data_IF_529285002935
#
_entry.id   IF_529285002935
#
_cell.length_a   1.000
_cell.length_b   1.000
_cell.length_c   1.000
_cell.angle_alpha   90.00
_cell.angle_beta   90.00
_cell.angle_gamma   90.00
#
_symmetry.space_group_name_H-M   'P 1'
#
loop_
_entity.id
_entity.type
_entity.pdbx_description
1 polymer ?
#
# COMPACT_ATOMS: atom_id res chain seq x y z
N UNK A 1 7.18 8.71 -4.95
CA UNK A 1 6.75 7.91 -4.94
C UNK A 1 5.62 7.58 -5.94
N UNK A 2 5.38 8.50 -7.33
CA UNK A 2 4.63 8.35 -8.36
C UNK A 2 4.76 6.74 -9.18
N UNK A 3 5.84 6.21 -9.14
CA UNK A 3 5.86 4.84 -9.73
C UNK A 3 4.47 3.95 -8.94
N UNK A 4 3.81 4.03 -7.75
CA UNK A 4 3.02 3.79 -7.15
C UNK A 4 1.40 3.86 -7.29
N UNK A 5 1.67 5.36 -8.21
CA UNK A 5 0.45 5.98 -8.46
C UNK A 5 0.21 5.94 -9.83
N UNK A 6 0.65 5.25 -10.59
CA UNK A 6 0.22 4.90 -12.21
C UNK A 6 -0.18 3.30 -12.77
N UNK A 7 -1.00 3.30 -13.02
CA UNK A 7 -1.94 2.17 -13.21
C UNK A 7 -0.70 1.22 -14.31
N UNK A 8 0.07 1.47 -15.32
CA UNK A 8 0.55 0.74 -15.52
C UNK A 8 2.17 0.22 -15.08
N UNK A 9 2.72 1.37 -14.24
CA UNK A 9 3.88 0.56 -13.51
C UNK A 9 3.15 -0.24 -12.32
N UNK A 10 2.14 0.10 -11.57
CA UNK A 10 1.91 -0.81 -10.89
C UNK A 10 1.10 -2.55 -11.15
N UNK A 11 0.85 -2.15 -12.62
CA UNK A 11 0.30 -3.82 -13.44
C UNK A 11 1.65 -4.53 -13.60
N UNK A 12 2.97 -3.58 -14.04
CA UNK A 12 3.97 -4.71 -14.35
C UNK A 12 4.64 -4.62 -13.13
N UNK A 13 4.90 -3.95 -11.88
CA UNK A 13 4.92 -4.93 -10.60
C UNK A 13 4.28 -6.08 -10.27
N UNK A 14 3.35 -5.80 -10.12
CA UNK A 14 2.66 -7.30 -10.13
C UNK A 14 2.84 -8.17 -10.82
N UNK A 15 2.59 -8.18 -12.38
CA UNK A 15 2.78 -9.38 -12.58
C UNK A 15 4.58 -9.58 -13.07
N UNK A 16 4.87 -8.87 -12.67
CA UNK A 16 6.82 -9.30 -12.80
C UNK A 16 7.02 -10.44 -11.42
N UNK A 17 6.50 -9.85 -9.94
CA UNK A 17 6.20 -10.28 -8.87
C UNK A 17 5.98 -11.93 -9.07
N UNK A 18 4.39 -11.85 -9.95
CA UNK A 18 3.78 -13.53 -10.04
C UNK A 18 4.58 -13.88 -11.28
N UNK A 19 5.60 -13.64 -11.97
CA UNK A 19 6.31 -14.13 -12.88
C UNK A 19 7.81 -14.47 -12.02
N UNK A 20 8.29 -14.03 -10.93
CA UNK A 20 9.31 -14.52 -10.19
C UNK A 20 10.48 -13.96 -10.64
N UNK A 21 9.97 -12.42 -11.36
CA UNK A 21 11.12 -11.78 -11.61
C UNK A 21 11.83 -10.68 -10.19
N UNK A 22 13.20 -11.02 -10.45
CA UNK A 22 13.46 -9.89 -9.29
C UNK A 22 13.28 -8.62 -9.28
N UNK A 23 12.48 -8.23 -8.04
CA UNK A 23 12.58 -6.27 -8.30
C UNK A 23 13.14 -5.95 -6.97
N UNK A 24 13.44 -4.89 -7.46
CA UNK A 24 14.27 -3.75 -6.35
C UNK A 24 14.18 -2.55 -6.31
N UNK A 25 13.18 -1.73 -5.24
CA UNK A 25 12.98 -0.37 -5.54
C UNK A 25 13.95 0.13 -3.84
N UNK A 26 14.53 1.31 -4.85
CA UNK A 26 15.35 2.10 -4.04
C UNK A 26 14.57 3.52 -3.70
N UNK A 27 14.43 3.28 -2.32
CA UNK A 27 13.95 4.64 -1.68
C UNK A 27 14.87 5.78 -1.39
N UNK A 28 14.18 6.97 -2.19
CA UNK A 28 15.38 8.22 -1.36
C UNK A 28 14.99 8.75 -0.15
N UNK A 29 16.16 8.08 0.59
CA UNK A 29 16.11 8.32 2.10
C UNK A 29 14.54 7.73 3.27
N UNK A 30 15.10 6.53 3.80
CA UNK A 30 14.80 6.09 5.11
C UNK A 30 13.40 6.98 5.77
N UNK A 31 12.49 7.68 4.79
CA UNK A 31 11.76 9.14 5.72
C UNK A 31 10.25 8.41 5.29
N UNK A 32 10.03 7.70 4.30
CA UNK A 32 8.90 7.09 3.80
C UNK A 32 8.29 6.46 4.69
N UNK A 33 8.94 5.81 5.67
CA UNK A 33 8.22 4.68 6.38
C UNK A 33 9.14 4.94 8.14
N UNK A 34 9.19 6.29 8.37
CA UNK A 34 9.78 6.68 9.56
C UNK A 34 8.43 6.69 10.48
N UNK A 35 8.79 6.05 11.36
CA UNK A 35 7.74 5.76 12.27
C UNK A 35 7.61 6.58 13.82
N UNK A 36 8.95 7.28 14.02
CA UNK A 36 9.36 8.11 14.73
C UNK A 36 8.84 9.45 14.29
N UNK A 37 8.95 10.05 12.79
CA UNK A 37 8.32 10.69 12.42
C UNK A 37 6.99 10.90 11.81
N UNK A 38 6.37 11.67 12.90
CA UNK A 38 4.88 12.40 12.70
C UNK A 38 3.67 12.31 11.26
N UNK A 39 4.92 11.47 10.69
CA UNK A 39 4.44 11.60 9.14
C UNK A 39 3.90 10.06 8.44
N UNK A 40 3.36 9.34 8.86
CA UNK A 40 2.91 7.63 8.30
C UNK A 40 1.98 7.96 7.32
N UNK A 41 2.14 8.90 6.35
CA UNK A 41 1.16 9.30 5.60
C UNK A 41 1.44 8.65 4.08
N UNK A 42 2.42 8.42 4.00
CA UNK A 42 3.26 7.60 2.63
C UNK A 42 2.63 6.17 3.11
N UNK A 43 3.08 5.48 4.26
CA UNK A 43 2.41 4.14 4.80
C UNK A 43 1.42 4.15 4.49
N UNK A 44 0.19 5.31 4.67
CA UNK A 44 -1.27 5.23 4.70
C UNK A 44 -1.56 5.15 2.86
N UNK A 45 -0.85 5.78 2.26
CA UNK A 45 -1.32 6.10 0.99
C UNK A 45 -1.22 4.68 -0.17
N UNK A 46 -0.11 3.51 0.83
CA UNK A 46 0.29 2.72 -0.31
C UNK A 46 -0.82 1.48 0.52
N UNK A 47 -0.95 1.40 1.56
CA UNK A 47 -1.79 0.44 2.50
C UNK A 47 -2.99 0.54 1.93
N UNK A 48 -3.56 1.73 1.19
CA UNK A 48 -5.08 2.50 0.72
C UNK A 48 -4.91 2.05 -0.91
N UNK A 49 -3.45 1.74 -1.19
CA UNK A 49 -3.03 1.84 -2.92
C UNK A 49 -4.51 0.52 -3.77
N UNK A 50 -5.26 1.22 -4.86
CA UNK A 50 -5.70 0.58 -5.63
C UNK A 50 -5.64 0.94 -6.96
N UNK A 51 -5.44 -0.34 -7.76
CA UNK A 51 -5.16 0.21 -9.37
C UNK A 51 -6.13 1.07 -10.05
N UNK A 52 -7.55 1.31 -9.19
CA UNK A 52 -8.54 1.81 -9.72
C UNK A 52 -8.61 3.65 -9.65
N UNK A 53 -7.82 3.86 -8.67
CA UNK A 53 -7.40 5.00 -8.10
C UNK A 53 -6.16 5.72 -8.97
N UNK A 54 -5.19 4.95 -9.65
CA UNK A 54 -4.12 4.83 -10.02
C UNK A 54 -4.52 5.66 -11.45
N UNK A 55 -3.02 6.56 -11.71
CA UNK A 55 -3.15 7.71 -12.92
C UNK A 55 -2.75 6.68 -14.52
N UNK A 56 -3.00 7.34 -15.50
CA UNK A 56 -2.30 7.20 -16.67
C UNK A 56 -2.00 8.24 -17.69
N UNK A 57 -1.68 8.50 -18.54
CA UNK A 57 -1.01 9.29 -19.48
C UNK A 57 -1.84 9.95 -20.67
N UNK A 58 -3.33 8.58 -20.26
CA UNK A 58 -4.33 8.81 -21.12
C UNK A 58 -6.01 7.93 -20.59
N UNK A 59 -6.76 8.54 -20.35
CA UNK A 59 -7.83 7.74 -19.98
C UNK A 59 -8.09 6.61 -20.71
N UNK A 60 -7.83 6.46 -21.83
CA UNK A 60 -8.23 5.59 -22.77
C UNK A 60 -7.20 4.62 -22.53
N UNK A 61 -5.51 4.25 -21.46
CA UNK A 61 -4.89 3.50 -21.54
C UNK A 61 -5.65 3.00 -19.99
N UNK A 62 -5.91 4.16 -19.43
CA UNK A 62 -6.21 3.65 -17.92
C UNK A 62 -7.48 2.32 -18.02
N UNK A 63 -8.33 2.55 -18.85
CA UNK A 63 -9.08 2.13 -19.07
C UNK A 63 -9.02 0.39 -19.86
N UNK A 64 -8.05 0.44 -20.79
CA UNK A 64 -7.70 -0.78 -21.18
C UNK A 64 -6.87 -1.69 -20.34
N UNK A 65 -5.80 -0.92 -19.55
CA UNK A 65 -5.39 -2.25 -18.45
C UNK A 65 -6.10 -2.36 -17.17
N UNK A 66 -7.46 -1.76 -16.91
CA UNK A 66 -8.30 -2.01 -16.05
C UNK A 66 -9.41 -2.94 -16.51
N UNK A 67 -9.34 -3.07 -18.05
CA UNK A 67 -10.33 -4.12 -18.75
C UNK A 67 -9.24 -5.21 -18.59
N UNK A 68 -8.17 -5.40 -18.58
CA UNK A 68 -7.20 -6.80 -18.25
C UNK A 68 -7.37 -7.18 -17.03
N UNK A 69 -7.79 -6.29 -16.10
CA UNK A 69 -7.74 -7.47 -14.59
C UNK A 69 -9.53 -7.77 -14.75
N UNK A 70 -9.22 -8.89 -14.25
CA UNK A 70 -10.58 -9.86 -13.78
C UNK A 70 -10.99 -9.48 -12.73
N UNK A 71 -10.55 -9.52 -11.67
CA UNK A 71 -11.08 -8.58 -10.29
C UNK A 71 -10.33 -7.70 -9.65
N UNK A 72 -10.52 -6.42 -9.63
CA UNK A 72 -9.90 -5.19 -9.10
C UNK A 72 -9.38 -5.31 -7.90
N UNK A 73 -10.28 -6.14 -6.86
CA UNK A 73 -10.21 -6.48 -5.41
C UNK A 73 -9.29 -7.40 -4.93
N UNK A 74 -9.17 -8.41 -5.88
CA UNK A 74 -8.06 -9.32 -5.74
C UNK A 74 -6.55 -9.08 -6.55
N UNK A 75 -6.63 -8.18 -7.49
CA UNK A 75 -5.55 -7.70 -7.49
C UNK A 75 -5.19 -6.43 -7.21
N UNK A 76 -5.97 -5.74 -5.93
CA UNK A 76 -5.63 -4.69 -5.07
C UNK A 76 -4.45 -5.85 -3.69
N UNK A 77 -5.40 -6.46 -3.53
CA UNK A 77 -4.62 -7.29 -1.94
C UNK A 77 -3.42 -7.97 -2.87
N UNK A 78 -3.27 -8.50 -4.01
CA UNK A 78 -2.30 -9.06 -4.32
C UNK A 78 -1.06 -7.62 -4.44
N UNK A 79 -1.49 -6.55 -5.15
CA UNK A 79 -0.45 -5.38 -5.08
C UNK A 79 -0.16 -5.32 -3.88
N UNK A 80 -1.17 -5.58 -2.43
CA UNK A 80 -0.51 -5.73 -1.35
C UNK A 80 0.30 -6.41 -0.97
N UNK A 81 0.48 -7.78 -1.11
CA UNK A 81 1.12 -8.61 -0.74
C UNK A 81 2.97 -8.31 -1.49
N UNK A 82 2.72 -7.75 -3.01
CA UNK A 82 3.96 -6.91 -3.78
C UNK A 82 4.61 -5.72 -3.02
N UNK A 83 3.69 -5.05 -2.09
CA UNK A 83 4.79 -4.26 -1.72
C UNK A 83 4.99 -4.42 -0.06
N UNK A 84 3.76 -4.96 0.62
CA UNK A 84 4.58 -5.47 2.12
C UNK A 84 4.49 -6.55 2.30
N UNK A 85 4.12 -7.98 1.59
CA UNK A 85 4.05 -9.35 1.74
C UNK A 85 6.05 -9.05 2.24
N UNK A 86 6.08 -10.73 2.55
CA UNK A 86 7.52 -11.12 2.87
C UNK A 86 8.52 -11.06 2.03
N UNK A 87 8.11 -11.35 0.68
CA UNK A 87 9.44 -11.18 -0.23
C UNK A 87 8.82 -10.04 -0.98
N UNK A 88 8.16 -9.12 -0.25
CA UNK A 88 7.68 -7.50 -0.70
C UNK A 88 8.87 -6.98 -1.36
N UNK A 89 8.51 -6.12 -1.51
CA UNK A 89 9.03 -4.61 -2.58
C UNK A 89 9.90 -3.84 -1.08
N UNK A 90 9.39 -3.70 -0.25
CA UNK A 90 9.26 -2.94 0.92
C UNK A 90 9.90 -3.46 2.30
N UNK A 91 10.22 -5.12 2.19
CA UNK A 91 10.52 -6.41 3.02
C UNK A 91 11.29 -5.85 4.28
N UNK A 92 12.49 -4.94 3.83
CA UNK A 92 13.32 -4.39 4.00
C UNK A 92 13.41 -3.31 4.97
N UNK A 93 12.21 -2.66 4.76
CA UNK A 93 11.58 -1.65 5.46
C UNK A 93 10.73 -2.00 6.77
N UNK A 94 9.56 -2.79 6.40
CA UNK A 94 8.31 -3.50 7.20
C UNK A 94 9.05 -4.59 8.14
N UNK A 95 10.00 -4.80 8.22
CA UNK A 95 10.68 -6.04 9.40
C UNK A 95 11.05 -5.16 10.53
N UNK A 96 11.11 -3.68 10.60
CA UNK A 96 11.11 -2.67 11.34
C UNK A 96 9.14 -2.23 12.03
N UNK A 97 8.25 -2.89 11.19
CA UNK A 97 6.92 -2.09 11.05
C UNK A 97 6.20 -3.22 12.06
N UNK A 98 6.66 -4.28 12.41
CA UNK A 98 5.77 -5.61 13.37
C UNK A 98 5.47 -4.91 14.53
N UNK A 99 6.05 -3.56 15.20
CA UNK A 99 6.42 -3.23 16.29
C UNK A 99 5.19 -2.20 16.25
N UNK A 100 4.54 -1.67 15.00
CA UNK A 100 3.98 -0.34 14.24
C UNK A 100 2.52 -1.29 14.36
N UNK A 101 2.45 -2.39 13.71
CA UNK A 101 1.14 -2.96 13.52
C UNK A 101 0.14 -3.05 14.42
N UNK A 102 1.27 -3.86 15.88
CA UNK A 102 0.64 -4.45 16.66
C UNK A 102 0.43 -3.02 17.80
N UNK A 103 1.00 -1.78 17.50
CA UNK A 103 0.40 -0.30 18.41
C UNK A 103 -0.58 0.44 17.40
N UNK A 104 -0.75 0.06 16.14
CA UNK A 104 -1.95 0.26 15.74
C UNK A 104 -2.84 -0.02 15.94
N UNK A 105 -2.65 -1.47 15.82
CA UNK A 105 -4.24 -2.45 16.18
C UNK A 105 -4.83 -1.96 17.76
N UNK A 106 -3.82 -1.56 18.72
CA UNK A 106 -3.82 -1.38 19.99
C UNK A 106 -4.69 0.11 20.26
N UNK A 107 -4.00 0.83 19.94
CA UNK A 107 -4.58 2.34 19.02
C UNK A 107 -5.77 2.13 18.78
N UNK A 108 -6.12 1.54 17.73
CA UNK A 108 -7.70 1.73 17.32
C UNK A 108 -8.78 0.81 18.09
N UNK A 109 -8.17 -0.07 18.91
CA UNK A 109 -8.91 -0.61 19.98
C UNK A 109 -9.14 0.03 20.97
N UNK A 110 -8.43 0.98 21.43
CA UNK A 110 -8.77 2.35 22.10
C UNK A 110 -9.45 3.28 21.71
N UNK A 111 -9.26 3.76 20.86
CA UNK A 111 -10.26 5.00 19.96
C UNK A 111 -11.81 4.11 19.72
N UNK A 112 -11.77 2.91 19.42
CA UNK A 112 -13.02 2.12 19.01
C UNK A 112 -13.84 1.94 20.78
N UNK A 113 -13.17 2.19 21.88
CA UNK A 113 -13.53 2.12 23.12
C UNK A 113 -14.20 3.05 23.18
N UNK A 114 -13.42 4.30 22.87
CA UNK A 114 -13.44 5.30 24.14
C UNK A 114 -14.66 6.16 23.07
N UNK A 115 -15.68 5.98 22.34
CA UNK A 115 -16.79 6.92 21.79
C UNK A 115 -18.23 5.84 22.53
N UNK A 116 -18.03 4.81 23.12
CA UNK A 116 -19.29 4.50 24.16
C UNK A 116 -19.86 5.30 24.81
N UNK A 117 -19.15 6.87 25.28
CA UNK A 117 -19.28 7.19 26.71
C UNK A 117 -19.30 8.68 26.28
N UNK A 118 -19.88 9.31 25.70
CA UNK A 118 -19.86 10.42 25.45
C UNK A 118 -21.06 11.37 25.32
N UNK A 119 -22.04 10.49 24.80
CA UNK A 119 -24.03 10.53 24.37
C UNK A 119 -24.42 10.49 25.27
N UNK A 120 -24.15 11.25 26.93
CA UNK A 120 -25.40 10.94 27.62
C UNK A 120 -25.11 11.93 29.01
N UNK A 121 -25.18 13.07 28.85
CA UNK A 121 -25.34 14.25 29.76
C UNK A 121 -26.45 15.69 28.72
#
# INVERSE_FOLDING_TARGET
YDVFTRAWCVAELHRAHFLGLPQRVCLQANRVLDVDADDLGDYWKLSALSVTSCEASRPQDKEAILGRIADTREFDEQLQEVIFGTRGLLRHQVEGFGVLEAAARTAFRVATSGDAGRDAA
#
